data_IF_595269893596
#
_entry.id   IF_595269893596
#
_cell.length_a   1.000
_cell.length_b   1.000
_cell.length_c   1.000
_cell.angle_alpha   90.00
_cell.angle_beta   90.00
_cell.angle_gamma   90.00
#
_symmetry.space_group_name_H-M   'P 1'
#
loop_
_entity.id
_entity.type
_entity.pdbx_description
1 polymer ?
#
# COMPACT_ATOMS: atom_id res chain seq x y z
N UNK A 1 33.41 20.41 -18.13
CA UNK A 1 32.78 19.06 -18.14
C UNK A 1 31.22 19.60 -17.38
N UNK A 2 29.92 19.07 -17.73
CA UNK A 2 29.13 19.38 -17.27
C UNK A 2 28.00 19.57 -16.37
N UNK A 3 27.97 20.42 -14.99
CA UNK A 3 26.57 19.97 -14.77
C UNK A 3 26.18 19.09 -13.60
N UNK A 4 26.59 18.90 -12.01
CA UNK A 4 25.87 17.64 -11.59
C UNK A 4 25.77 18.56 -9.72
N UNK A 5 26.24 19.53 -9.67
CA UNK A 5 25.87 20.24 -8.89
C UNK A 5 24.11 20.92 -8.81
N UNK A 6 23.37 19.55 -9.35
CA UNK A 6 21.95 20.07 -9.61
C UNK A 6 21.41 19.28 -8.29
N UNK A 7 21.49 19.74 -6.94
CA UNK A 7 20.72 19.52 -6.08
C UNK A 7 19.45 20.21 -6.00
N UNK A 8 18.64 19.55 -7.24
CA UNK A 8 17.03 19.81 -6.91
C UNK A 8 16.63 19.18 -5.80
N UNK A 9 16.06 19.76 -4.63
CA UNK A 9 15.56 19.77 -3.51
C UNK A 9 14.60 17.91 -3.08
N UNK A 10 14.36 17.26 -4.50
CA UNK A 10 13.84 15.76 -5.05
C UNK A 10 14.51 15.03 -4.69
N UNK A 11 15.74 15.63 -5.67
CA UNK A 11 17.19 14.36 -5.72
C UNK A 11 17.71 14.48 -4.56
N UNK A 12 17.69 14.67 -3.53
CA UNK A 12 18.11 15.35 -2.25
C UNK A 12 17.89 13.94 -1.08
N UNK A 13 16.42 13.87 -1.09
CA UNK A 13 15.55 13.24 -0.74
C UNK A 13 15.74 11.41 -1.24
N UNK A 14 15.62 11.51 -2.67
CA UNK A 14 15.81 10.03 -2.87
C UNK A 14 17.26 9.59 -2.80
N UNK A 15 18.01 10.73 -2.92
CA UNK A 15 19.38 10.10 -2.63
C UNK A 15 19.87 9.22 -0.85
N UNK A 16 19.46 10.25 0.04
CA UNK A 16 19.12 9.64 1.25
C UNK A 16 18.18 8.58 1.46
N UNK A 17 17.44 8.31 1.08
CA UNK A 17 16.32 7.30 0.86
C UNK A 17 17.29 6.03 0.57
N UNK A 18 17.67 5.78 -0.73
CA UNK A 18 18.65 5.60 -1.61
C UNK A 18 19.78 5.01 -0.57
N UNK A 19 20.49 5.86 -0.07
CA UNK A 19 21.71 5.76 0.62
C UNK A 19 21.03 5.05 1.88
N UNK A 20 20.38 5.30 2.71
CA UNK A 20 19.82 4.10 3.81
C UNK A 20 19.10 3.31 3.60
N UNK A 21 18.67 2.55 2.16
CA UNK A 21 19.07 1.61 2.06
C UNK A 21 19.99 0.81 1.50
N UNK A 22 21.20 1.56 0.93
CA UNK A 22 22.40 1.11 0.66
C UNK A 22 23.26 0.49 2.25
N UNK A 23 23.13 1.35 2.72
CA UNK A 23 23.77 1.18 4.15
C UNK A 23 22.98 0.48 4.90
N UNK A 24 21.82 0.17 4.75
CA UNK A 24 20.79 -1.25 5.50
C UNK A 24 21.47 -2.69 5.11
N UNK A 25 21.69 -2.25 3.63
CA UNK A 25 22.10 -3.74 2.61
C UNK A 25 23.46 -3.94 3.46
N UNK A 26 24.11 -2.80 3.36
CA UNK A 26 26.01 -3.69 3.71
C UNK A 26 25.93 -3.52 5.46
N UNK A 27 25.17 -3.16 5.93
CA UNK A 27 24.80 -3.34 7.60
C UNK A 27 24.51 -5.15 7.56
N UNK A 28 23.17 -5.35 7.01
CA UNK A 28 22.93 -6.58 6.96
C UNK A 28 23.77 -7.82 6.23
N UNK A 29 24.63 -7.13 5.85
CA UNK A 29 25.66 -7.89 5.01
C UNK A 29 26.80 -8.60 5.84
N UNK A 30 27.40 -7.16 6.66
CA UNK A 30 28.87 -7.04 7.83
C UNK A 30 27.82 -8.05 9.02
N UNK A 31 26.88 -7.68 9.19
CA UNK A 31 26.06 -8.34 10.67
C UNK A 31 26.53 -10.01 10.82
N UNK A 32 25.88 -10.67 9.65
CA UNK A 32 25.90 -12.03 9.38
C UNK A 32 27.30 -12.76 9.41
N UNK A 33 27.96 -12.04 8.88
CA UNK A 33 29.83 -12.74 9.37
C UNK A 33 29.90 -13.77 8.05
N UNK A 34 29.12 -13.98 7.58
CA UNK A 34 29.51 -14.76 6.17
C UNK A 34 29.88 -14.23 4.95
N UNK A 35 31.23 -14.54 4.63
CA UNK A 35 31.68 -14.21 2.97
C UNK A 35 31.67 -14.62 2.16
N UNK A 36 30.15 -15.06 2.04
CA UNK A 36 29.53 -15.95 0.84
C UNK A 36 28.14 -15.01 0.73
N UNK A 37 28.28 -13.90 0.25
CA UNK A 37 27.41 -13.12 -0.48
C UNK A 37 26.31 -13.85 -1.27
N UNK A 38 26.57 -14.47 -1.75
CA UNK A 38 24.70 -15.82 -1.84
C UNK A 38 24.10 -15.98 -0.78
N UNK A 39 24.60 -16.83 0.36
CA UNK A 39 23.91 -17.40 1.47
C UNK A 39 22.96 -15.70 2.20
N UNK A 40 23.67 -14.62 2.45
CA UNK A 40 23.69 -14.19 2.94
C UNK A 40 22.09 -13.31 2.31
N UNK A 41 21.91 -13.20 0.67
CA UNK A 41 21.26 -12.68 -0.04
C UNK A 41 19.49 -13.81 0.08
N UNK A 42 20.21 -15.02 0.56
CA UNK A 42 19.06 -15.87 0.56
C UNK A 42 18.52 -16.01 1.82
N UNK A 43 19.40 -15.70 2.95
CA UNK A 43 18.91 -15.41 4.39
C UNK A 43 17.90 -14.18 4.20
N UNK A 44 18.64 -13.18 3.80
CA UNK A 44 17.93 -11.58 3.70
C UNK A 44 16.17 -11.72 3.21
N UNK A 45 16.38 -12.05 2.05
CA UNK A 45 14.75 -12.72 1.00
C UNK A 45 13.99 -13.12 1.78
N UNK A 46 14.19 -14.42 2.65
CA UNK A 46 13.56 -14.91 3.69
C UNK A 46 13.03 -14.31 4.94
N UNK A 47 14.01 -13.32 5.50
CA UNK A 47 13.77 -12.45 6.21
C UNK A 47 12.30 -11.55 5.53
N UNK A 48 13.08 -10.76 5.06
CA UNK A 48 11.90 -10.00 4.13
C UNK A 48 10.85 -10.50 3.64
N UNK A 49 10.69 -11.59 2.89
CA UNK A 49 9.16 -12.38 2.74
C UNK A 49 8.64 -12.82 4.09
N UNK A 50 9.34 -12.74 5.26
CA UNK A 50 8.53 -13.43 6.46
C UNK A 50 7.83 -12.02 7.07
N UNK A 51 8.53 -10.80 7.24
CA UNK A 51 7.65 -9.85 7.39
C UNK A 51 6.69 -9.56 6.57
N UNK A 52 7.11 -9.14 5.18
CA UNK A 52 6.25 -9.06 4.40
C UNK A 52 4.94 -9.62 3.99
N UNK A 53 4.94 -11.15 4.32
CA UNK A 53 3.69 -11.88 4.18
C UNK A 53 2.44 -11.19 5.31
N UNK A 54 2.80 -11.11 6.77
CA UNK A 54 1.32 -10.30 7.12
C UNK A 54 0.98 -9.29 6.39
N UNK A 55 2.03 -8.44 5.83
CA UNK A 55 1.07 -7.42 5.27
C UNK A 55 0.53 -7.98 4.06
N UNK A 56 1.21 -8.60 3.33
CA UNK A 56 0.23 -8.84 2.24
C UNK A 56 -0.51 -9.65 2.44
N UNK A 57 -1.11 -10.83 3.12
CA UNK A 57 -2.43 -11.01 3.56
C UNK A 57 -3.42 -10.13 4.07
N UNK A 58 -2.57 -8.96 5.23
CA UNK A 58 -4.10 -7.72 4.91
C UNK A 58 -4.01 -7.12 3.64
N UNK A 59 -3.31 -7.04 2.70
CA UNK A 59 -3.65 -6.47 1.49
C UNK A 59 -4.92 -7.82 0.87
N UNK A 60 -4.25 -8.58 0.57
CA UNK A 60 -5.22 -9.53 0.18
C UNK A 60 -6.89 -9.67 0.43
N UNK A 61 -6.40 -9.49 2.04
CA UNK A 61 -8.09 -9.36 2.83
C UNK A 61 -9.06 -8.08 2.22
N UNK A 62 -8.17 -6.96 2.41
CA UNK A 62 -8.78 -6.10 2.01
C UNK A 62 -9.27 -5.92 0.56
N UNK A 63 -8.47 -6.52 -0.47
CA UNK A 63 -8.84 -7.01 -1.57
C UNK A 63 -9.97 -7.85 -1.98
N UNK A 64 -10.22 -8.89 -1.30
CA UNK A 64 -11.28 -9.66 -1.31
C UNK A 64 -12.52 -8.65 -0.72
N UNK A 65 -12.45 -8.06 0.19
CA UNK A 65 -13.73 -7.40 1.06
C UNK A 65 -14.11 -5.99 -0.25
N UNK A 66 -13.17 -5.88 -0.67
CA UNK A 66 -13.58 -4.95 -1.75
C UNK A 66 -14.19 -5.57 -3.21
N UNK A 67 -13.64 -6.52 -3.18
CA UNK A 67 -14.43 -7.22 -4.54
C UNK A 67 -16.14 -7.82 -4.20
N UNK A 68 -16.09 -7.58 -2.85
CA UNK A 68 -17.80 -8.51 -2.64
C UNK A 68 -18.52 -6.96 -2.63
N UNK A 69 -17.77 -6.12 -1.93
CA UNK A 69 -18.99 -4.66 -1.65
C UNK A 69 -19.11 -4.40 -3.44
N UNK A 70 -18.06 -4.08 -4.54
CA UNK A 70 -18.39 -3.47 -5.65
C UNK A 70 -19.43 -4.08 -6.34
N UNK A 71 -19.88 -4.85 -6.34
CA UNK A 71 -21.54 -5.19 -6.65
C UNK A 71 -22.64 -4.61 -5.95
N UNK A 72 -22.74 -4.46 -4.44
CA UNK A 72 -23.49 -4.10 -3.81
C UNK A 72 -23.83 -2.40 -4.06
N UNK A 73 -22.35 -1.37 -3.86
CA UNK A 73 -21.96 -0.18 -4.74
C UNK A 73 -22.24 -0.25 -6.14
N UNK A 74 -22.18 -0.95 -7.24
CA UNK A 74 -23.16 -0.52 -8.09
C UNK A 74 -24.67 -0.87 -8.22
N UNK A 75 -25.46 -1.50 -7.37
CA UNK A 75 -26.67 -1.79 -6.93
C UNK A 75 -27.16 -0.56 -6.53
N UNK A 76 -26.36 0.25 -5.97
CA UNK A 76 -26.71 1.45 -5.11
C UNK A 76 -26.68 2.89 -6.41
N UNK A 77 -25.28 2.62 -7.00
CA UNK A 77 -25.52 3.50 -8.21
C UNK A 77 -26.52 3.41 -9.42
N UNK A 78 -26.64 1.79 -9.73
CA UNK A 78 -27.41 1.53 -10.38
C UNK A 78 -29.31 2.65 -10.36
N UNK A 79 -29.27 2.07 -8.79
CA UNK A 79 -30.46 2.96 -8.44
C UNK A 79 -30.60 4.40 -8.31
N UNK A 80 -29.92 4.86 -7.94
CA UNK A 80 -30.07 6.64 -8.50
C UNK A 80 -29.06 7.12 -9.89
N UNK A 81 -28.68 5.79 -10.46
CA UNK A 81 -28.57 6.61 -12.31
C UNK A 81 -29.65 7.61 -12.70
N UNK A 82 -30.37 7.52 -12.09
CA UNK A 82 -31.30 8.28 -13.04
C UNK A 82 -32.24 9.51 -12.25
N UNK A 83 -31.51 9.78 -11.32
CA UNK A 83 -32.04 11.22 -10.32
C UNK A 83 -30.71 11.92 -9.97
N UNK A 84 -30.70 13.05 -10.63
CA UNK A 84 -29.59 14.36 -10.66
C UNK A 84 -29.91 15.15 -9.33
N UNK A 85 -30.95 14.65 -8.47
CA UNK A 85 -31.26 15.61 -7.61
C UNK A 85 -30.24 15.47 -6.58
N UNK A 86 -29.59 17.11 -5.86
CA UNK A 86 -28.96 17.10 -4.82
C UNK A 86 -29.20 15.88 -4.01
N UNK A 87 -30.48 15.72 -3.54
CA UNK A 87 -30.85 15.10 -2.20
C UNK A 87 -30.66 13.54 -2.86
N UNK A 88 -31.06 13.42 -4.01
CA UNK A 88 -30.77 12.13 -4.26
C UNK A 88 -29.40 11.12 -4.46
N UNK A 89 -28.18 12.22 -4.51
CA UNK A 89 -27.37 12.25 -4.53
C UNK A 89 -26.16 11.64 -2.89
N UNK A 90 -26.92 13.21 -2.28
CA UNK A 90 -26.18 12.96 -0.54
C UNK A 90 -26.98 11.03 -0.31
N UNK A 91 -28.24 10.69 -0.40
CA UNK A 91 -28.79 9.41 -0.42
C UNK A 91 -27.73 8.44 -0.83
N UNK A 92 -27.30 8.78 -1.92
CA UNK A 92 -26.50 8.02 -2.60
C UNK A 92 -25.20 7.09 -1.65
N UNK A 93 -24.56 8.49 -1.39
CA UNK A 93 -23.59 9.09 -0.78
C UNK A 93 -23.44 7.87 0.51
N UNK A 94 -24.87 8.78 1.30
CA UNK A 94 -24.94 8.08 2.30
C UNK A 94 -25.01 6.11 2.15
N UNK A 95 -25.68 5.78 1.54
CA UNK A 95 -26.16 4.63 1.37
C UNK A 95 -25.07 3.36 1.32
N UNK A 96 -23.81 4.30 0.09
CA UNK A 96 -22.65 3.71 -0.12
C UNK A 96 -21.84 3.77 1.33
N UNK A 97 -21.50 4.91 2.37
CA UNK A 97 -20.90 4.78 3.36
C UNK A 97 -21.47 3.76 4.01
N UNK A 98 -22.95 3.46 4.62
CA UNK A 98 -23.35 3.06 5.16
C UNK A 98 -23.61 1.01 4.64
N UNK A 99 -22.79 0.19 3.37
CA UNK A 99 -22.02 -0.47 2.94
C UNK A 99 -20.56 -0.58 3.41
N UNK A 100 -20.20 0.60 2.73
CA UNK A 100 -18.72 0.58 3.90
C UNK A 100 -18.86 0.33 5.24
N UNK A 101 -19.42 0.57 5.83
CA UNK A 101 -19.73 0.34 7.55
C UNK A 101 -20.34 -1.48 7.66
N UNK A 102 -21.12 -1.69 6.72
CA UNK A 102 -21.18 -3.02 7.49
C UNK A 102 -20.45 -4.30 6.92
N UNK A 103 -19.81 -3.70 5.71
CA UNK A 103 -18.65 -4.52 5.69
C UNK A 103 -17.56 -4.53 6.72
N UNK A 104 -17.42 -3.44 7.58
CA UNK A 104 -16.11 -3.31 8.31
C UNK A 104 -15.41 -2.82 7.93
N UNK A 105 -14.83 -2.41 6.64
CA UNK A 105 -13.99 -1.96 5.59
C UNK A 105 -13.81 0.00 5.90
N UNK A 106 -13.57 0.53 6.71
CA UNK A 106 -13.25 1.87 6.20
C UNK A 106 -11.63 1.81 5.29
N UNK A 107 -12.21 2.24 4.09
CA UNK A 107 -10.70 1.71 2.84
C UNK A 107 -9.24 2.51 3.49
N UNK A 108 -9.34 3.55 3.99
CA UNK A 108 -8.02 4.32 4.48
C UNK A 108 -8.07 3.26 6.03
N UNK A 109 -8.43 2.62 7.00
CA UNK A 109 -7.77 2.20 8.49
C UNK A 109 -7.43 0.73 7.85
N UNK A 110 -8.56 0.04 7.08
CA UNK A 110 -7.61 -1.96 7.47
C UNK A 110 -6.65 -2.16 6.32
N UNK A 111 -6.32 -0.93 5.54
CA UNK A 111 -5.01 -1.06 5.13
C UNK A 111 -3.71 -0.80 5.65
N UNK A 112 -3.69 0.38 6.52
CA UNK A 112 -2.43 0.96 6.92
C UNK A 112 -2.53 0.30 8.85
N UNK A 113 -3.69 0.13 8.93
CA UNK A 113 -3.19 -0.82 10.20
C UNK A 113 -2.99 -2.22 10.41
#
# INVERSE_FOLDING_TARGET
>A
MLLTQSTTPIIGWIATLLGYVMEFIFYCLNFIGIQNIGLCIIIFTIIVRLLMLPLTIKQQKFAKISQVMQPEINKIQRKYRNKTDQASMMKQNEEIQKVYEKYGTNPTVDVFS
#
